data_IF_932230744285
#
_entry.id   IF_932230744285
#
_cell.length_a   1.000
_cell.length_b   1.000
_cell.length_c   1.000
_cell.angle_alpha   90.00
_cell.angle_beta   90.00
_cell.angle_gamma   90.00
#
_symmetry.space_group_name_H-M   'P 1'
#
loop_
_entity.id
_entity.type
_entity.pdbx_description
1 polymer ?
#
# COMPACT_ATOMS: atom_id res chain seq x y z
N UNK A 1 35.64 -37.86 -37.08
CA UNK A 1 35.59 -36.78 -36.19
C UNK A 1 34.45 -36.03 -35.85
N UNK A 2 34.01 -36.47 -34.93
CA UNK A 2 32.28 -36.62 -34.63
C UNK A 2 32.56 -35.25 -33.42
N UNK A 3 32.18 -34.22 -33.97
CA UNK A 3 32.26 -32.88 -33.04
C UNK A 3 31.04 -32.84 -32.06
N UNK A 4 31.52 -33.30 -30.87
CA UNK A 4 30.57 -33.51 -29.65
C UNK A 4 30.00 -31.95 -29.34
N UNK A 5 28.94 -31.27 -29.10
CA UNK A 5 28.47 -30.21 -29.20
C UNK A 5 27.99 -30.02 -28.00
N UNK A 6 28.53 -29.77 -26.63
CA UNK A 6 28.17 -29.91 -25.66
C UNK A 6 27.06 -28.57 -25.14
N UNK A 7 25.81 -28.57 -25.53
CA UNK A 7 24.48 -27.89 -24.96
C UNK A 7 24.92 -27.94 -23.68
N UNK A 8 25.43 -26.50 -22.91
CA UNK A 8 25.47 -26.00 -21.64
C UNK A 8 24.00 -25.17 -21.25
N UNK A 9 22.82 -26.26 -21.10
CA UNK A 9 21.22 -25.62 -20.89
C UNK A 9 22.25 -24.65 -19.00
N UNK A 10 22.24 -23.68 -19.33
CA UNK A 10 22.03 -22.77 -18.51
C UNK A 10 21.11 -22.05 -17.79
N UNK A 11 20.75 -23.19 -16.57
CA UNK A 11 19.54 -23.07 -16.01
C UNK A 11 19.86 -21.90 -14.92
N UNK A 12 18.98 -20.66 -15.89
CA UNK A 12 18.72 -19.76 -14.95
C UNK A 12 17.52 -19.77 -13.92
N UNK A 13 18.13 -20.17 -12.65
CA UNK A 13 17.58 -20.31 -11.12
C UNK A 13 16.89 -18.51 -11.39
N UNK A 14 15.78 -18.64 -12.02
CA UNK A 14 14.93 -16.91 -11.15
C UNK A 14 14.55 -17.51 -9.94
N UNK A 15 15.15 -17.39 -9.26
CA UNK A 15 14.92 -17.22 -7.65
C UNK A 15 13.40 -15.82 -7.64
N UNK A 16 12.64 -16.70 -7.86
CA UNK A 16 11.56 -15.75 -7.63
C UNK A 16 11.31 -15.61 -6.02
N UNK A 17 12.06 -14.08 -5.84
CA UNK A 17 12.03 -13.38 -4.56
C UNK A 17 10.63 -12.85 -4.34
N UNK A 18 10.04 -13.67 -3.58
CA UNK A 18 8.89 -13.19 -2.87
C UNK A 18 8.73 -11.93 -2.70
N UNK A 19 8.70 -10.67 -3.23
CA UNK A 19 8.63 -9.76 -3.06
C UNK A 19 7.01 -9.53 -2.28
N UNK A 20 6.72 -9.16 -0.78
CA UNK A 20 5.49 -8.92 -0.23
C UNK A 20 5.42 -7.71 -0.87
N UNK A 21 3.96 -7.18 -1.08
CA UNK A 21 3.42 -6.37 -1.52
C UNK A 21 3.52 -5.08 -0.28
N UNK A 22 4.59 -4.49 -0.30
CA UNK A 22 4.57 -3.30 0.52
C UNK A 22 3.75 -2.42 1.07
N UNK A 23 3.08 -1.62 1.46
CA UNK A 23 2.09 -0.48 2.25
C UNK A 23 2.79 0.50 2.63
N UNK A 24 2.85 1.65 2.03
CA UNK A 24 3.34 2.41 2.73
C UNK A 24 1.62 3.47 2.91
N UNK A 25 1.89 4.01 4.22
CA UNK A 25 0.51 5.44 4.56
C UNK A 25 1.41 6.37 4.62
N UNK A 26 0.57 7.64 3.89
CA UNK A 26 0.90 8.78 4.03
C UNK A 26 0.44 9.95 4.48
N UNK A 27 0.12 10.15 5.34
CA UNK A 27 -0.34 10.79 6.13
C UNK A 27 -0.40 12.47 6.74
N UNK A 28 -1.11 13.27 6.90
CA UNK A 28 -0.99 14.53 7.63
C UNK A 28 -1.96 14.48 8.80
N UNK A 29 -1.65 15.07 9.85
CA UNK A 29 -2.64 14.96 11.35
C UNK A 29 -2.35 16.52 12.23
N UNK A 30 -2.78 17.03 12.14
CA UNK A 30 -2.86 18.89 13.19
C UNK A 30 -3.30 18.28 14.56
N UNK A 31 -4.63 17.87 14.43
CA UNK A 31 -5.20 17.72 15.77
C UNK A 31 -5.56 16.34 16.33
N UNK A 32 -4.39 15.30 15.45
CA UNK A 32 -4.70 13.82 15.83
C UNK A 32 -5.51 13.36 15.38
N UNK A 33 -6.47 13.71 14.79
CA UNK A 33 -7.32 12.59 14.36
C UNK A 33 -7.39 11.68 13.23
N UNK A 34 -6.00 12.26 12.02
CA UNK A 34 -5.91 11.14 11.40
C UNK A 34 -4.74 10.35 12.11
N UNK A 35 -4.26 10.62 12.93
CA UNK A 35 -2.63 10.24 13.69
C UNK A 35 -3.38 8.15 14.15
N UNK A 36 -4.70 9.02 14.74
CA UNK A 36 -5.58 7.81 15.31
C UNK A 36 -5.84 7.10 14.52
N UNK A 37 -6.42 7.34 13.57
CA UNK A 37 -6.74 6.72 12.51
C UNK A 37 -5.53 5.74 11.78
N UNK A 38 -4.58 6.44 11.32
CA UNK A 38 -3.19 5.80 11.65
C UNK A 38 -2.83 4.76 11.95
N UNK A 39 -2.64 4.99 13.22
CA UNK A 39 -2.70 3.58 14.32
C UNK A 39 -3.36 2.83 14.20
N UNK A 40 -5.02 2.79 14.29
CA UNK A 40 -5.92 2.45 14.35
C UNK A 40 -5.46 1.23 13.42
N UNK A 41 -5.23 1.70 11.95
CA UNK A 41 -4.79 1.32 10.68
C UNK A 41 -3.84 0.16 10.44
N UNK A 42 -2.41 0.42 11.08
CA UNK A 42 -1.53 0.09 11.10
C UNK A 42 -1.24 -1.63 12.40
N UNK A 43 -2.22 -1.32 13.10
CA UNK A 43 -2.76 -2.22 14.07
C UNK A 43 -3.42 -3.40 13.35
N UNK A 44 -3.88 -3.01 12.00
CA UNK A 44 -4.59 -4.14 11.20
C UNK A 44 -4.25 -4.55 10.48
N UNK A 45 -2.46 -4.35 9.62
CA UNK A 45 -2.17 -4.16 8.41
C UNK A 45 -0.67 -3.82 8.90
N UNK A 46 0.61 -4.51 8.31
CA UNK A 46 1.55 -3.84 8.41
C UNK A 46 2.41 -3.13 7.26
N UNK A 47 2.63 -1.94 7.42
CA UNK A 47 2.83 -0.76 7.13
C UNK A 47 4.01 -0.15 7.37
N UNK A 48 4.78 0.69 6.13
CA UNK A 48 5.98 1.61 6.92
C UNK A 48 4.62 2.86 6.59
N UNK A 49 5.27 3.39 7.79
CA UNK A 49 4.66 5.37 8.01
C UNK A 49 5.27 6.53 7.59
N UNK A 50 4.63 6.97 7.25
CA UNK A 50 5.16 8.88 6.76
C UNK A 50 3.81 9.63 7.21
N UNK A 51 4.63 10.47 8.15
CA UNK A 51 4.04 11.75 8.91
C UNK A 51 4.44 13.17 7.87
N UNK A 52 3.41 13.81 7.43
CA UNK A 52 3.98 14.60 6.65
C UNK A 52 3.65 15.67 7.99
N UNK A 53 4.53 16.82 7.67
CA UNK A 53 4.15 17.88 8.40
C UNK A 53 4.92 19.45 7.63
N UNK A 54 4.00 20.25 8.09
CA UNK A 54 4.13 21.63 7.54
C UNK A 54 5.90 22.17 8.19
N UNK A 55 6.73 23.04 6.90
CA UNK A 55 8.01 23.64 7.27
C UNK A 55 7.62 24.53 8.58
N UNK A 56 6.80 25.46 8.30
CA UNK A 56 6.66 26.76 9.15
C UNK A 56 5.75 26.06 10.62
N UNK A 57 6.23 26.05 11.62
CA UNK A 57 5.99 25.41 12.91
C UNK A 57 5.20 26.78 13.43
N UNK A 58 5.12 28.15 13.46
CA UNK A 58 4.73 29.12 14.07
C UNK A 58 3.51 29.05 13.67
N UNK A 59 2.78 28.07 12.73
CA UNK A 59 1.57 28.67 11.98
C UNK A 59 0.75 27.42 12.92
N UNK A 60 -0.98 27.76 13.59
CA UNK A 60 -2.07 26.45 13.34
C UNK A 60 -2.47 26.45 12.64
N UNK A 61 -2.44 25.02 11.86
CA UNK A 61 -3.13 24.04 11.00
C UNK A 61 -3.96 23.31 11.17
N UNK A 62 -4.62 24.04 12.55
CA UNK A 62 -5.95 23.67 12.63
C UNK A 62 -7.20 23.89 11.00
N UNK A 63 -8.23 22.38 11.18
CA UNK A 63 -9.60 23.09 10.46
C UNK A 63 -10.13 24.01 10.79
N UNK A 64 -10.13 24.20 11.91
CA UNK A 64 -10.94 25.27 12.56
C UNK A 64 -10.38 27.23 12.20
N UNK A 65 -8.75 26.65 11.84
CA UNK A 65 -8.35 27.86 11.36
C UNK A 65 -8.80 28.37 10.09
N UNK A 66 -9.82 29.12 9.76
CA UNK A 66 -10.01 29.77 8.48
C UNK A 66 -9.71 30.36 7.69
N UNK A 67 -8.69 31.51 8.46
CA UNK A 67 -7.60 32.26 7.53
C UNK A 67 -6.52 31.72 6.75
N UNK A 68 -5.95 30.59 7.53
CA UNK A 68 -4.48 29.90 6.92
C UNK A 68 -5.07 28.78 6.39
N UNK A 69 -6.44 28.14 6.47
CA UNK A 69 -7.04 27.11 5.52
C UNK A 69 -7.36 27.89 4.13
N UNK A 70 -7.97 28.66 4.39
CA UNK A 70 -8.39 29.99 2.80
C UNK A 70 -7.44 29.73 2.32
N UNK A 71 -6.27 30.85 2.84
CA UNK A 71 -4.68 31.07 2.11
C UNK A 71 -4.38 30.45 1.02
N UNK A 72 -4.29 28.97 1.89
CA UNK A 72 -3.30 28.28 1.28
C UNK A 72 -4.02 27.32 0.21
N UNK A 73 -5.78 27.09 0.77
CA UNK A 73 -6.45 26.26 -0.55
C UNK A 73 -6.83 27.31 -2.03
N UNK A 74 -7.25 28.53 -1.89
CA UNK A 74 -7.37 29.12 -2.76
C UNK A 74 -5.97 29.83 -3.44
N UNK A 75 -4.72 29.78 -2.87
CA UNK A 75 -3.51 29.80 -3.60
C UNK A 75 -3.12 28.73 -4.49
N UNK A 76 -3.47 27.40 -4.05
CA UNK A 76 -3.25 26.14 -4.92
C UNK A 76 -4.36 26.12 -5.94
N UNK A 77 -5.45 26.31 -5.69
CA UNK A 77 -6.42 26.69 -6.55
C UNK A 77 -6.48 27.68 -8.01
N UNK A 78 -6.17 28.76 -7.51
CA UNK A 78 -5.49 30.01 -7.98
C UNK A 78 -4.31 29.23 -9.38
N UNK A 79 -3.50 28.76 -8.99
CA UNK A 79 -2.21 28.13 -9.61
C UNK A 79 -1.76 26.60 -9.46
N UNK A 80 -2.71 25.42 -9.36
CA UNK A 80 -2.57 24.32 -9.14
C UNK A 80 -1.64 23.65 -9.64
N UNK A 81 -0.68 24.18 -10.75
CA UNK A 81 0.85 23.81 -11.47
C UNK A 81 1.77 24.50 -10.56
N UNK A 82 1.50 25.41 -10.24
CA UNK A 82 2.59 26.02 -9.22
C UNK A 82 3.01 25.53 -8.24
N UNK A 83 4.58 25.50 -8.06
CA UNK A 83 5.15 24.92 -6.92
C UNK A 83 5.06 25.69 -5.85
N UNK A 84 5.23 27.21 -6.34
CA UNK A 84 5.00 28.22 -5.23
C UNK A 84 3.72 28.43 -4.41
N UNK A 85 2.80 27.92 -4.95
CA UNK A 85 1.49 27.73 -4.54
C UNK A 85 0.99 26.89 -3.48
N UNK A 86 1.74 25.95 -3.33
CA UNK A 86 1.98 25.06 -2.20
C UNK A 86 2.35 25.18 -0.85
N UNK A 87 2.17 25.19 0.05
CA UNK A 87 3.15 25.31 1.47
C UNK A 87 4.11 24.55 1.28
N UNK A 88 5.54 25.00 1.92
CA UNK A 88 6.39 23.96 2.62
C UNK A 88 6.06 22.88 3.48
N UNK A 89 6.78 22.35 3.30
CA UNK A 89 6.74 20.84 4.31
C UNK A 89 8.39 20.67 4.47
N UNK A 90 8.26 19.91 5.72
CA UNK A 90 9.55 19.66 5.89
C UNK A 90 10.00 18.46 5.42
N UNK A 91 11.26 18.16 5.29
CA UNK A 91 11.82 17.16 4.45
C UNK A 91 11.45 15.57 5.13
N UNK A 92 10.89 15.14 3.59
CA UNK A 92 10.26 13.66 3.72
C UNK A 92 10.82 12.58 4.63
N UNK A 93 10.58 11.77 5.07
CA UNK A 93 11.80 10.74 5.61
C UNK A 93 11.60 8.86 4.73
N UNK A 94 10.75 9.33 3.94
CA UNK A 94 11.21 8.03 2.85
C UNK A 94 10.74 8.69 1.71
N UNK A 95 11.56 8.59 0.69
CA UNK A 95 12.26 9.52 -0.52
C UNK A 95 12.01 8.27 -1.87
N UNK A 96 12.77 7.01 -1.33
CA UNK A 96 12.29 5.82 -2.45
C UNK A 96 10.46 5.54 -2.53
N UNK A 97 9.97 5.70 -3.62
CA UNK A 97 8.87 4.77 -3.45
C UNK A 97 8.86 3.63 -4.04
N UNK A 98 9.88 2.89 -4.50
CA UNK A 98 9.79 2.00 -5.41
C UNK A 98 9.63 0.60 -4.46
N UNK A 99 9.82 0.57 -3.73
CA UNK A 99 9.56 -0.96 -3.17
C UNK A 99 8.36 -0.79 -2.31
N UNK A 100 6.94 0.29 -2.59
CA UNK A 100 5.66 0.22 -2.43
C UNK A 100 5.45 0.11 -3.62
N UNK A 101 4.05 -0.73 -3.45
CA UNK A 101 3.20 -1.16 -4.34
C UNK A 101 1.90 -0.77 -4.07
N UNK A 102 1.49 -0.62 -2.44
CA UNK A 102 0.48 -0.13 -2.26
C UNK A 102 0.86 1.36 -1.13
N UNK A 103 0.06 2.85 -1.49
CA UNK A 103 0.34 3.54 -0.97
C UNK A 103 -1.26 4.20 -0.20
N UNK A 104 -1.56 3.82 1.19
CA UNK A 104 -2.66 4.83 1.64
C UNK A 104 -2.37 5.83 1.95
N UNK A 105 -3.05 7.23 1.72
CA UNK A 105 -3.12 8.54 1.69
C UNK A 105 -4.38 8.59 3.32
N UNK A 106 -3.98 9.56 4.11
CA UNK A 106 -5.08 9.91 5.40
C UNK A 106 -4.64 10.98 5.73
N UNK A 107 -5.95 11.87 5.48
CA UNK A 107 -5.94 13.22 4.93
C UNK A 107 -7.10 13.70 6.28
N UNK A 108 -7.40 15.10 6.80
CA UNK A 108 -7.91 15.99 7.49
C UNK A 108 -8.43 16.56 6.13
N UNK A 109 -9.93 16.87 5.87
CA UNK A 109 -10.46 17.44 5.28
C UNK A 109 -10.42 19.30 5.40
N UNK A 110 -10.32 19.84 4.56
CA UNK A 110 -10.15 21.62 4.73
C UNK A 110 -11.45 22.27 3.49
N UNK A 111 -12.39 22.64 3.97
CA UNK A 111 -13.16 23.51 2.91
C UNK A 111 -13.60 22.19 2.01
N UNK A 112 -14.07 21.32 2.67
CA UNK A 112 -14.36 20.11 1.33
C UNK A 112 -13.23 19.52 0.29
N UNK A 113 -11.83 20.04 0.95
CA UNK A 113 -10.47 19.82 -0.40
C UNK A 113 -10.02 19.08 0.76
N UNK A 114 -9.17 18.54 0.47
CA UNK A 114 -7.38 17.71 1.18
C UNK A 114 -6.62 18.96 1.29
N UNK A 115 -6.34 19.01 2.80
CA UNK A 115 -5.31 19.40 3.22
C UNK A 115 -3.94 19.96 2.44
N UNK A 116 -4.03 21.51 2.54
CA UNK A 116 -2.73 21.61 1.89
C UNK A 116 -1.72 21.14 1.74
N UNK A 117 -1.41 20.55 3.31
CA UNK A 117 0.16 20.45 3.33
C UNK A 117 0.00 18.68 2.61
N UNK A 118 -0.81 18.13 2.82
CA UNK A 118 -0.56 16.72 2.19
C UNK A 118 -1.24 16.95 0.67
N UNK A 119 -1.58 17.79 -0.04
CA UNK A 119 -1.21 17.96 -1.33
C UNK A 119 0.23 18.82 -1.46
N UNK A 120 0.89 19.45 -0.94
CA UNK A 120 2.10 19.77 -1.08
C UNK A 120 2.89 18.30 -1.38
N UNK A 121 2.95 17.52 -0.34
CA UNK A 121 3.61 16.46 -0.57
C UNK A 121 3.06 15.44 -2.00
N UNK A 122 2.03 15.25 -1.98
CA UNK A 122 1.60 14.94 -4.01
C UNK A 122 1.63 15.51 -4.84
N UNK A 123 2.12 16.89 -4.59
CA UNK A 123 2.19 17.76 -5.90
C UNK A 123 3.72 17.32 -6.52
N UNK A 124 4.70 17.12 -5.41
CA UNK A 124 5.60 17.02 -5.70
C UNK A 124 6.02 15.06 -5.57
N UNK A 125 5.18 14.16 -4.92
CA UNK A 125 5.73 12.66 -5.19
C UNK A 125 4.89 12.45 -5.88
N UNK A 126 3.77 12.41 -6.37
CA UNK A 126 2.40 11.77 -7.09
C UNK A 126 2.61 11.16 -7.98
N UNK A 127 3.75 11.26 -8.80
CA UNK A 127 3.90 10.92 -9.96
C UNK A 127 4.84 9.66 -9.75
N UNK A 128 5.63 9.47 -8.57
CA UNK A 128 6.02 8.65 -8.41
C UNK A 128 4.85 7.20 -7.75
N UNK A 129 4.04 7.64 -7.92
CA UNK A 129 2.91 6.33 -7.69
C UNK A 129 2.21 6.27 -8.92
N UNK A 130 2.53 6.23 -9.34
CA UNK A 130 2.19 5.57 -10.89
C UNK A 130 2.08 4.02 -11.28
N UNK A 131 0.72 3.54 -11.39
CA UNK A 131 0.39 2.27 -11.36
C UNK A 131 0.66 1.64 -9.71
N UNK A 132 0.86 2.23 -8.72
CA UNK A 132 0.69 1.89 -7.54
C UNK A 132 -0.63 2.15 -7.13
N UNK A 133 -1.19 0.50 -6.19
CA UNK A 133 -2.27 0.98 -5.55
C UNK A 133 -2.78 1.73 -4.38
N UNK A 134 -3.69 2.98 -5.03
CA UNK A 134 -3.87 4.21 -4.43
C UNK A 134 -5.14 4.03 -3.51
N UNK A 135 -5.29 3.91 -2.34
CA UNK A 135 -6.18 4.40 -1.16
C UNK A 135 -6.14 5.39 -0.25
N UNK A 136 -7.68 6.18 -0.01
CA UNK A 136 -7.77 7.32 0.46
C UNK A 136 -8.35 6.92 1.54
N UNK A 137 -8.28 7.50 2.62
CA UNK A 137 -9.32 7.55 4.18
C UNK A 137 -8.94 9.22 4.80
N UNK A 138 -10.26 9.47 4.49
CA UNK A 138 -10.56 11.30 4.91
C UNK A 138 -11.20 11.31 6.49
N UNK A 139 -10.76 11.89 7.04
CA UNK A 139 -11.49 12.71 8.23
C UNK A 139 -11.66 13.81 8.17
N UNK A 140 -12.84 14.21 8.59
CA UNK A 140 -14.08 15.34 8.27
C UNK A 140 -15.18 15.64 9.69
N UNK A 141 -15.64 17.30 9.69
CA UNK A 141 -16.15 17.10 11.11
C UNK A 141 -17.44 15.98 10.62
N UNK A 142 -17.97 16.78 9.28
CA UNK A 142 -19.26 16.48 8.71
C UNK A 142 -19.52 16.57 7.23
N UNK A 143 -18.35 17.05 6.56
CA UNK A 143 -19.05 17.15 5.02
C UNK A 143 -18.11 15.89 4.48
N UNK A 144 -18.66 15.68 3.62
CA UNK A 144 -18.56 14.83 2.14
C UNK A 144 -17.55 14.49 1.85
N UNK A 145 -16.45 13.88 0.79
CA UNK A 145 -15.51 13.69 0.88
C UNK A 145 -14.80 14.08 -0.58
N UNK A 146 -16.03 14.47 -1.49
CA UNK A 146 -15.98 14.15 -2.92
C UNK A 146 -14.79 15.29 -3.80
N UNK A 147 -14.51 16.39 -2.56
CA UNK A 147 -13.35 17.20 -3.27
C UNK A 147 -12.47 16.60 -2.78
N UNK A 148 -12.07 15.89 -1.43
CA UNK A 148 -10.83 15.29 -1.08
C UNK A 148 -10.39 14.45 -2.29
N UNK A 149 -11.19 13.14 -2.79
CA UNK A 149 -11.51 12.65 -3.68
C UNK A 149 -10.43 13.31 -5.08
N UNK A 150 -11.39 14.33 -5.93
CA UNK A 150 -10.71 14.83 -6.86
C UNK A 150 -9.20 15.45 -6.82
N UNK A 151 -9.31 15.95 -5.42
CA UNK A 151 -7.73 16.53 -5.38
C UNK A 151 -6.32 15.64 -5.38
N UNK A 152 -6.77 14.25 -5.13
CA UNK A 152 -5.96 13.10 -4.45
C UNK A 152 -6.21 12.50 -6.09
N UNK A 153 -6.79 12.61 -7.12
CA UNK A 153 -6.58 12.22 -8.30
C UNK A 153 -6.24 13.06 -9.09
N UNK A 154 -6.31 14.32 -9.03
CA UNK A 154 -5.37 15.38 -9.63
C UNK A 154 -3.90 15.35 -9.25
N UNK A 155 -3.68 15.41 -8.32
CA UNK A 155 -2.24 14.91 -7.38
C UNK A 155 -2.09 13.49 -8.24
N UNK A 156 -2.49 12.38 -8.27
CA UNK A 156 -1.98 11.41 -8.22
C UNK A 156 -2.49 10.56 -9.21
N UNK A 157 -2.62 11.26 -10.58
CA UNK A 157 -3.20 10.79 -12.09
C UNK A 157 -3.08 9.45 -12.56
N UNK A 158 -2.00 8.92 -12.27
CA UNK A 158 -1.89 7.68 -12.72
C UNK A 158 -1.53 6.44 -11.75
N UNK A 159 -2.39 6.69 -10.92
CA UNK A 159 -2.49 5.93 -9.56
C UNK A 159 -3.96 4.90 -9.74
N UNK A 160 -3.56 3.69 -9.25
CA UNK A 160 -4.31 2.66 -9.37
C UNK A 160 -5.45 2.63 -8.40
N UNK A 161 -6.26 3.26 -8.20
CA UNK A 161 -7.24 4.05 -7.46
C UNK A 161 -7.97 2.40 -6.51
N UNK A 162 -8.17 2.14 -5.25
CA UNK A 162 -9.27 0.91 -4.92
C UNK A 162 -10.91 1.83 -5.12
N UNK A 163 -11.31 0.41 -4.87
CA UNK A 163 -12.45 1.06 -5.53
C UNK A 163 -13.59 1.98 -4.56
N UNK A 164 -13.23 1.83 -3.23
CA UNK A 164 -13.76 2.60 -2.21
C UNK A 164 -12.86 3.39 -1.64
N UNK A 165 -13.47 4.58 -1.32
CA UNK A 165 -12.37 5.70 -0.19
C UNK A 165 -13.18 5.51 1.36
N UNK A 166 -12.15 5.18 1.99
CA UNK A 166 -12.61 5.57 3.78
C UNK A 166 -13.42 6.70 3.98
N UNK A 167 -14.46 7.13 4.80
CA UNK A 167 -14.89 8.10 5.46
C UNK A 167 -15.00 8.62 6.80
N UNK A 168 -14.26 8.62 7.71
CA UNK A 168 -14.77 8.90 9.04
C UNK A 168 -14.64 10.28 9.70
N UNK A 169 -15.80 10.62 10.02
CA UNK A 169 -16.55 11.41 10.91
C UNK A 169 -16.44 11.84 12.12
N UNK A 170 -16.96 13.04 12.81
CA UNK A 170 -17.58 12.76 13.54
C UNK A 170 -18.28 11.53 14.83
N UNK A 171 -19.50 11.76 13.94
CA UNK A 171 -21.06 10.83 13.92
C UNK A 171 -20.25 8.93 14.05
N UNK A 172 -19.39 8.39 12.95
CA UNK A 172 -19.06 7.70 12.94
C UNK A 172 -17.33 7.02 13.93
N UNK A 173 -16.73 8.14 13.90
CA UNK A 173 -15.23 7.82 14.37
C UNK A 173 -14.72 6.58 15.49
N UNK A 174 -15.96 6.78 16.50
CA UNK A 174 -15.53 5.82 17.93
C UNK A 174 -15.80 4.31 17.64
N UNK A 175 -16.32 3.96 15.75
CA UNK A 175 -15.99 2.69 15.11
C UNK A 175 -15.45 2.46 14.21
N UNK A 176 -14.43 3.60 14.44
CA UNK A 176 -12.95 3.51 13.03
C UNK A 176 -11.94 2.25 12.78
N UNK A 177 -12.29 1.20 14.31
CA UNK A 177 -11.31 0.02 13.99
C UNK A 177 -12.01 -0.26 12.64
N UNK A 178 -13.72 -0.99 13.36
CA UNK A 178 -14.33 -1.97 12.85
C UNK A 178 -14.62 -1.06 10.98
N UNK A 179 -14.75 -0.14 11.02
CA UNK A 179 -15.15 0.89 9.80
C UNK A 179 -13.41 0.59 8.67
N UNK A 180 -12.69 0.90 9.29
CA UNK A 180 -11.05 0.10 8.57
C UNK A 180 -11.13 -1.54 8.12
N UNK A 181 -11.77 -2.03 8.93
CA UNK A 181 -11.75 -3.76 8.58
C UNK A 181 -13.17 -3.49 7.80
N UNK A 182 -13.74 -3.11 7.47
CA UNK A 182 -14.70 -3.50 6.64
C UNK A 182 -14.55 -2.59 5.10
N UNK A 183 -13.46 -1.71 5.49
CA UNK A 183 -12.97 -1.03 4.36
C UNK A 183 -11.74 -1.77 3.52
N UNK A 184 -10.95 -2.31 4.48
CA UNK A 184 -9.85 -3.39 3.99
C UNK A 184 -10.25 -4.50 3.27
N UNK A 185 -11.42 -4.93 3.88
CA UNK A 185 -11.94 -6.14 3.22
C UNK A 185 -13.13 -6.15 1.71
N UNK A 186 -13.31 -4.68 1.86
CA UNK A 186 -14.03 -4.12 0.48
C UNK A 186 -13.42 -3.85 -0.46
N UNK A 187 -11.89 -2.81 -0.42
CA UNK A 187 -10.59 -2.86 -1.23
C UNK A 187 -10.29 -4.40 -1.27
N UNK A 188 -10.59 -5.30 -0.64
CA UNK A 188 -9.86 -6.95 -0.81
C UNK A 188 -8.18 -6.48 -0.85
N UNK A 189 -8.22 -5.80 0.16
CA UNK A 189 -6.43 -5.22 0.53
C UNK A 189 -6.10 -6.78 0.72
N UNK A 190 -5.78 -7.59 1.19
CA UNK A 190 -5.34 -9.19 1.46
C UNK A 190 -5.40 -9.61 0.38
N UNK A 191 -6.06 -9.61 -0.79
CA UNK A 191 -5.37 -10.31 -2.02
C UNK A 191 -4.32 -9.38 -3.04
N UNK A 192 -4.15 -7.93 -2.80
CA UNK A 192 -3.64 -7.23 -2.90
C UNK A 192 -1.78 -7.09 -2.21
N UNK A 193 -2.27 -7.57 -0.95
CA UNK A 193 -0.79 -7.62 -0.51
C UNK A 193 -0.42 -9.28 -0.53
N UNK A 194 -1.03 -10.11 -1.23
CA UNK A 194 -1.15 -11.49 -0.75
C UNK A 194 0.19 -11.89 -1.57
N UNK A 195 1.48 -12.70 -1.15
CA UNK A 195 2.33 -13.26 -1.79
C UNK A 195 1.97 -13.91 -2.95
N UNK A 196 1.84 -13.66 -4.31
CA UNK A 196 1.62 -15.10 -5.08
C UNK A 196 2.80 -16.10 -4.81
N UNK A 197 1.96 -16.66 -3.50
CA UNK A 197 2.91 -18.12 -3.62
C UNK A 197 1.98 -18.46 -4.73
N UNK A 198 3.44 -19.14 -5.70
CA UNK A 198 2.81 -19.98 -6.94
C UNK A 198 1.91 -21.28 -5.82
N UNK A 199 0.92 -21.25 -5.83
CA UNK A 199 -0.19 -22.33 -5.50
C UNK A 199 0.64 -23.51 -5.43
N UNK A 200 0.85 -23.69 -4.25
CA UNK A 200 1.99 -25.21 -4.09
C UNK A 200 0.58 -25.77 -4.43
N UNK A 201 0.88 -26.60 -5.66
CA UNK A 201 -0.07 -27.80 -5.78
C UNK A 201 0.30 -28.58 -4.97
N UNK A 202 -1.13 -29.10 -4.25
CA UNK A 202 -1.01 -29.75 -3.18
C UNK A 202 -0.56 -31.11 -3.50
N UNK A 203 0.65 -31.64 -3.16
CA UNK A 203 1.34 -32.49 -3.03
C UNK A 203 -0.05 -33.30 -3.31
N UNK A 204 0.33 -34.32 -4.42
CA UNK A 204 -0.66 -35.22 -4.76
C UNK A 204 -0.59 -36.31 -3.56
N UNK A 205 -1.47 -36.43 -2.77
CA UNK A 205 -1.57 -37.29 -1.85
C UNK A 205 -1.41 -38.43 -2.26
N UNK A 206 -0.66 -39.22 -1.68
CA UNK A 206 -0.83 -40.62 -2.23
C UNK A 206 0.59 -41.60 -3.58
N UNK A 207 1.32 -41.40 -3.50
CA UNK A 207 2.36 -41.14 -4.62
C UNK A 207 3.76 -42.17 -3.76
N UNK A 208 4.56 -43.00 -4.44
CA UNK A 208 5.77 -43.42 -3.95
C UNK A 208 7.22 -42.69 -5.15
N UNK A 209 8.06 -42.43 -4.63
CA UNK A 209 8.96 -41.40 -5.51
C UNK A 209 10.18 -41.84 -4.93
N UNK A 210 11.19 -42.18 -5.55
CA UNK A 210 12.75 -42.67 -5.57
C UNK A 210 13.29 -40.99 -4.71
N UNK A 211 14.56 -41.27 -3.89
CA UNK A 211 15.25 -40.10 -3.52
C UNK A 211 15.86 -39.22 -4.75
N UNK A 212 15.72 -39.70 -5.78
CA UNK A 212 15.87 -38.74 -6.77
C UNK A 212 14.69 -37.88 -7.37
N UNK A 213 13.45 -38.08 -6.51
CA UNK A 213 12.23 -37.06 -6.92
C UNK A 213 11.78 -38.14 -8.31
N UNK A 214 11.89 -39.51 -8.68
CA UNK A 214 11.15 -40.16 -9.64
C UNK A 214 9.85 -40.51 -9.33
N UNK A 215 8.68 -40.14 -9.86
CA UNK A 215 8.02 -40.76 -9.31
C UNK A 215 7.52 -42.38 -9.39
N UNK A 216 7.31 -43.59 -8.76
CA UNK A 216 7.46 -44.86 -9.02
C UNK A 216 5.66 -45.39 -8.93
N UNK A 217 5.77 -46.60 -9.99
CA UNK A 217 4.07 -46.89 -9.87
C UNK A 217 3.86 -47.68 -8.37
N UNK A 218 5.19 -48.38 -7.78
CA UNK A 218 4.81 -49.14 -6.68
C UNK A 218 5.60 -48.77 -5.82
N UNK A 219 5.33 -49.23 -4.36
CA UNK A 219 6.04 -49.47 -3.27
C UNK A 219 7.35 -49.96 -3.52
N UNK A 220 8.52 -49.87 -3.62
CA UNK A 220 9.77 -50.52 -3.70
C UNK A 220 9.51 -51.91 -2.51
N UNK A 221 9.97 -53.11 -2.80
CA UNK A 221 10.24 -54.17 -1.76
C UNK A 221 10.86 -54.34 -0.77
N UNK A 222 12.43 -53.09 -1.87
CA UNK A 222 13.08 -53.45 -0.55
C UNK A 222 13.87 -51.93 -1.00
N UNK A 223 14.53 -51.15 0.29
CA UNK A 223 15.54 -49.60 -0.22
C UNK A 223 14.48 -48.59 0.43
N UNK A 224 15.65 -47.67 -0.20
CA UNK A 224 14.70 -46.33 0.42
C UNK A 224 13.65 -45.32 -0.45
N UNK A 225 12.66 -45.18 -0.06
CA UNK A 225 12.14 -44.20 -0.95
C UNK A 225 10.91 -43.42 -0.06
N UNK A 226 9.95 -42.35 -0.79
CA UNK A 226 9.75 -41.61 -0.41
C UNK A 226 7.97 -41.74 -0.40
N UNK A 227 7.44 -41.82 0.60
CA UNK A 227 6.08 -41.97 0.74
C UNK A 227 5.25 -41.17 1.59
N UNK A 228 3.70 -40.26 0.74
CA UNK A 228 3.38 -39.10 1.57
C UNK A 228 4.10 -38.26 2.03
N UNK A 229 5.50 -37.92 1.50
CA UNK A 229 6.29 -36.78 2.13
C UNK A 229 7.49 -37.25 2.84
N UNK A 230 7.34 -38.79 3.21
CA UNK A 230 8.51 -38.97 3.98
C UNK A 230 9.04 -40.06 3.69
N UNK A 231 10.28 -40.02 4.01
CA UNK A 231 11.82 -41.43 3.91
C UNK A 231 11.22 -42.77 4.77
N UNK A 232 10.96 -43.77 3.72
CA UNK A 232 10.29 -44.73 4.10
C UNK A 232 11.44 -45.58 3.67
N UNK A 233 11.61 -47.22 4.46
CA UNK A 233 13.16 -47.73 4.42
C UNK A 233 12.16 -49.03 4.43
N UNK A 234 12.41 -50.16 3.34
CA UNK A 234 12.01 -51.37 3.87
C UNK A 234 13.14 -52.43 3.43
#
# INVERSE_FOLDING_TARGET
>A
MKKFISAICMMLMMLSMNVSAKTLVVYYSYTNNCHEIVQTLTSQIEADVMRIEPADKTQKYEANNYAIGTQLLNAIQAAPNDAASYPAIDPVSITDLTPYQNIIIVTPLWWSQMAAILQTYLFHHGAEMAGKNVGLIVSSASSGISGVVSDCKRLVPDGNYFSENLWINNSNRSNRSTLIQNWLTAINYSAVTAINTPATKSAATGGYYSLSGQRLQHAPKHGIFIADGKKVSR
#
